data_IF_135902265167
#
_entry.id   IF_135902265167
#
_cell.length_a   1.000
_cell.length_b   1.000
_cell.length_c   1.000
_cell.angle_alpha   90.00
_cell.angle_beta   90.00
_cell.angle_gamma   90.00
#
_symmetry.space_group_name_H-M   'P 1'
#
loop_
_entity.id
_entity.type
_entity.pdbx_description
1 polymer ?
#
# COMPACT_ATOMS: atom_id res chain seq x y z
N UNK A 1 -2.44 -16.65 30.39
CA UNK A 1 -3.35 -15.88 29.10
C UNK A 1 -2.27 -14.34 28.67
N UNK A 2 -1.98 -13.74 29.74
CA UNK A 2 -1.27 -12.41 29.05
C UNK A 2 -0.20 -12.73 27.76
N UNK A 3 0.55 -13.77 27.52
CA UNK A 3 1.79 -13.79 26.68
C UNK A 3 1.11 -14.42 25.24
N UNK A 4 0.08 -14.70 24.94
CA UNK A 4 -0.56 -14.98 24.16
C UNK A 4 -1.54 -13.62 23.53
N UNK A 5 -1.53 -12.76 24.09
CA UNK A 5 -2.45 -11.74 23.95
C UNK A 5 -1.11 -10.55 23.22
N UNK A 6 -0.01 -10.49 24.02
CA UNK A 6 1.14 -9.54 23.33
C UNK A 6 1.80 -10.47 21.78
N UNK A 7 2.02 -11.97 21.70
CA UNK A 7 2.35 -12.41 20.69
C UNK A 7 1.12 -11.90 19.55
N UNK A 8 0.02 -12.11 19.88
CA UNK A 8 -1.12 -11.51 18.98
C UNK A 8 -0.99 -10.30 18.56
N UNK A 9 -0.49 -9.20 19.50
CA UNK A 9 -0.10 -8.33 18.82
C UNK A 9 0.92 -7.83 17.80
N UNK A 10 1.89 -8.62 18.54
CA UNK A 10 3.42 -8.01 17.75
C UNK A 10 2.76 -9.02 16.34
N UNK A 11 2.27 -9.72 16.51
CA UNK A 11 2.38 -10.80 15.16
C UNK A 11 1.43 -10.13 13.96
N UNK A 12 0.22 -9.17 14.81
CA UNK A 12 -0.79 -7.94 14.27
C UNK A 12 -0.05 -7.16 13.50
N UNK A 13 0.67 -6.71 14.44
CA UNK A 13 1.63 -5.05 13.41
C UNK A 13 2.73 -5.66 12.63
N UNK A 14 3.45 -6.98 12.61
CA UNK A 14 4.43 -7.44 12.07
C UNK A 14 3.47 -7.63 10.50
N UNK A 15 2.20 -8.18 10.41
CA UNK A 15 1.81 -8.62 9.37
C UNK A 15 1.21 -7.34 8.81
N UNK A 16 0.53 -6.22 9.33
CA UNK A 16 0.20 -4.71 9.11
C UNK A 16 1.47 -4.62 8.20
N UNK A 17 2.74 -4.32 9.04
CA UNK A 17 3.89 -3.57 7.90
C UNK A 17 4.29 -4.80 7.30
N UNK A 18 4.19 -6.07 6.68
CA UNK A 18 4.91 -6.78 5.48
C UNK A 18 3.30 -6.49 4.47
N UNK A 19 2.51 -6.16 4.97
CA UNK A 19 1.15 -5.59 3.96
C UNK A 19 1.36 -4.22 3.89
N UNK A 20 2.21 -3.24 4.30
CA UNK A 20 2.30 -2.19 3.47
C UNK A 20 2.78 -2.09 2.84
N UNK A 21 4.14 -2.78 2.95
CA UNK A 21 4.97 -3.16 1.75
C UNK A 21 4.89 -3.87 0.32
N UNK A 22 3.70 -4.95 0.76
CA UNK A 22 3.32 -5.09 -0.64
C UNK A 22 1.90 -4.61 -1.51
N UNK A 23 1.75 -3.91 -0.28
CA UNK A 23 0.28 -2.56 -1.00
C UNK A 23 1.21 -1.94 -1.90
N UNK A 24 2.37 -1.14 -1.53
CA UNK A 24 3.07 -0.39 -2.35
C UNK A 24 3.73 -1.06 -3.52
N UNK A 25 4.11 -2.17 -3.77
CA UNK A 25 5.10 -2.33 -4.75
C UNK A 25 3.99 -3.47 -5.25
N UNK A 26 2.83 -4.05 -5.34
CA UNK A 26 1.84 -4.55 -6.64
C UNK A 26 0.36 -4.12 -6.17
N UNK A 27 0.18 -2.58 -6.55
CA UNK A 27 -1.19 -2.33 -7.05
C UNK A 27 -1.97 -3.47 -8.13
N UNK A 28 -3.02 -3.35 -8.18
CA UNK A 28 -3.87 -3.99 -9.26
C UNK A 28 -5.18 -4.24 -9.21
N UNK A 29 -6.07 -3.66 -10.54
CA UNK A 29 -7.10 -3.68 -9.80
C UNK A 29 -8.24 -4.78 -9.60
N UNK A 30 -7.60 -5.73 -8.75
CA UNK A 30 -8.96 -7.27 -8.59
C UNK A 30 -8.89 -7.21 -6.89
N UNK A 31 -10.23 -8.32 -7.01
CA UNK A 31 -10.65 -8.59 -5.42
C UNK A 31 -9.63 -8.92 -4.60
N UNK A 32 -8.97 -9.18 -4.69
CA UNK A 32 -7.39 -9.75 -3.78
C UNK A 32 -6.98 -8.93 -3.62
N UNK A 33 -6.53 -8.02 -4.15
CA UNK A 33 -5.41 -6.75 -4.01
C UNK A 33 -6.59 -5.54 -2.49
N UNK A 34 -8.08 -5.44 -3.48
CA UNK A 34 -9.22 -4.49 -2.59
C UNK A 34 -9.21 -5.42 -1.37
N UNK A 35 -9.00 -6.96 -0.90
CA UNK A 35 -9.07 -7.72 0.38
C UNK A 35 -8.23 -7.12 0.83
N UNK A 36 -6.54 -7.54 0.77
CA UNK A 36 -5.39 -6.47 1.12
C UNK A 36 -5.58 -5.10 1.55
N UNK A 37 -5.90 -4.53 1.01
CA UNK A 37 -6.53 -2.86 1.41
C UNK A 37 -7.46 -2.66 2.56
N UNK A 38 -8.49 -3.73 2.89
CA UNK A 38 -9.51 -3.59 3.67
C UNK A 38 -8.93 -4.31 5.10
N UNK A 39 -7.99 -5.60 4.80
CA UNK A 39 -7.41 -5.86 5.96
C UNK A 39 -6.44 -5.00 6.34
N UNK A 40 -5.48 -4.25 5.54
CA UNK A 40 -4.43 -3.18 6.30
C UNK A 40 -4.98 -1.92 6.95
N UNK A 41 -6.40 -1.98 6.61
CA UNK A 41 -7.35 -0.22 7.41
C UNK A 41 -7.60 -0.93 8.24
N UNK A 42 -7.85 -2.30 8.68
CA UNK A 42 -8.72 -3.35 9.84
C UNK A 42 -7.68 -3.80 10.58
N UNK A 43 -6.75 -3.93 10.58
CA UNK A 43 -5.46 -3.89 11.34
C UNK A 43 -4.96 -2.66 11.23
N UNK A 44 -4.89 -1.34 11.08
CA UNK A 44 -4.29 -0.76 11.44
C UNK A 44 -5.45 0.33 12.17
N UNK A 45 -6.74 0.71 12.53
CA UNK A 45 -7.18 1.34 13.05
C UNK A 45 -7.60 0.30 14.46
N UNK A 46 -7.37 -0.99 14.57
CA UNK A 46 -7.53 -2.15 15.65
C UNK A 46 -6.20 -1.60 16.02
N UNK A 47 -5.08 -1.63 15.76
CA UNK A 47 -3.98 -1.01 16.57
C UNK A 47 -3.74 0.02 17.04
N UNK A 48 -4.46 1.11 15.82
CA UNK A 48 -4.35 2.42 16.46
C UNK A 48 -5.06 2.67 17.73
N UNK A 49 -6.29 1.80 17.68
CA UNK A 49 -7.36 2.23 19.07
C UNK A 49 -6.86 1.67 20.04
N UNK A 50 -5.93 -0.05 19.72
CA UNK A 50 -5.38 -0.17 21.69
C UNK A 50 -3.89 0.40 21.72
N UNK A 51 -3.47 1.22 20.97
CA UNK A 51 -2.26 2.49 21.10
C UNK A 51 -2.87 3.43 21.71
N UNK A 52 -4.07 3.98 21.33
CA UNK A 52 -4.80 5.22 22.24
C UNK A 52 -5.60 4.72 23.73
N UNK A 53 -6.57 3.53 23.78
CA UNK A 53 -7.55 3.43 24.52
C UNK A 53 -6.83 2.49 25.09
N UNK A 54 -6.06 1.38 24.90
CA UNK A 54 -6.26 0.12 25.43
C UNK A 54 -4.76 0.39 26.76
N UNK A 55 -4.82 0.35 27.90
CA UNK A 55 -3.59 0.77 29.12
C UNK A 55 -2.70 -0.97 29.09
N UNK A 56 -1.96 -1.07 28.38
CA UNK A 56 -0.61 -2.62 28.88
C UNK A 56 0.68 -1.96 29.29
N UNK A 57 1.02 -2.70 29.81
CA UNK A 57 2.81 -2.68 30.00
C UNK A 57 3.47 -2.03 28.75
N UNK A 58 3.12 -2.36 27.79
CA UNK A 58 3.57 -2.55 26.34
C UNK A 58 3.20 -1.02 26.15
N UNK A 59 1.94 -0.78 25.95
CA UNK A 59 1.24 0.77 25.47
C UNK A 59 2.06 1.93 26.14
N UNK A 60 1.73 1.76 27.93
CA UNK A 60 2.01 2.78 28.52
C UNK A 60 4.01 2.48 28.34
N UNK A 61 4.59 1.58 28.17
CA UNK A 61 6.18 1.80 27.59
C UNK A 61 6.37 2.55 26.50
N UNK A 62 5.41 2.32 25.17
CA UNK A 62 5.71 3.07 23.77
C UNK A 62 5.04 4.70 24.83
N UNK A 63 3.85 4.64 25.14
CA UNK A 63 3.98 6.24 25.95
C UNK A 63 4.88 7.14 26.22
N UNK A 64 5.36 7.02 27.86
CA UNK A 64 5.99 6.98 28.10
C UNK A 64 7.14 6.46 28.14
N UNK A 65 8.27 6.04 27.75
CA UNK A 65 9.34 5.36 27.11
C UNK A 65 10.02 6.16 25.84
N UNK A 66 9.08 5.59 24.92
CA UNK A 66 9.52 5.89 23.81
C UNK A 66 8.28 7.29 22.54
N UNK A 67 8.60 8.42 24.05
CA UNK A 67 7.07 9.47 23.07
C UNK A 67 7.30 9.25 21.57
N UNK A 68 8.68 9.57 21.02
CA UNK A 68 8.84 9.82 19.81
C UNK A 68 7.87 8.76 18.86
N UNK A 69 8.29 7.65 19.09
CA UNK A 69 7.64 6.60 18.40
C UNK A 69 5.81 6.73 18.67
N UNK A 70 5.97 6.72 20.05
CA UNK A 70 4.30 6.71 19.78
C UNK A 70 3.57 7.91 19.42
N UNK A 71 4.24 8.88 18.98
CA UNK A 71 4.17 10.17 18.49
C UNK A 71 3.82 10.00 16.94
N UNK A 72 5.08 9.75 16.55
CA UNK A 72 4.95 8.88 14.92
C UNK A 72 4.22 8.00 14.15
N UNK A 73 3.85 6.83 15.10
CA UNK A 73 2.75 5.97 14.97
C UNK A 73 1.38 6.47 14.87
N UNK A 74 1.32 7.70 15.93
CA UNK A 74 -0.03 7.98 16.05
C UNK A 74 -0.35 9.29 14.84
N UNK A 75 0.34 9.74 14.33
CA UNK A 75 0.54 10.62 12.96
C UNK A 75 0.20 9.02 12.19
N UNK A 76 1.44 8.59 11.99
CA UNK A 76 0.56 7.23 10.46
C UNK A 76 -0.57 7.02 10.69
N UNK A 77 -1.33 6.80 11.73
CA UNK A 77 -2.46 6.21 12.05
C UNK A 77 -3.61 7.37 11.70
N UNK A 78 -3.19 8.74 12.09
CA UNK A 78 -4.17 10.07 11.90
C UNK A 78 -4.14 9.68 9.78
N UNK A 79 -3.47 9.78 9.39
CA UNK A 79 -2.77 10.01 7.72
C UNK A 79 -3.88 8.69 7.27
N UNK A 80 -3.53 7.36 7.62
CA UNK A 80 -4.66 6.47 7.19
C UNK A 80 -5.52 6.36 7.31
N UNK A 81 -6.75 7.61 8.98
CA UNK A 81 -8.06 7.71 8.69
C UNK A 81 -7.78 8.62 7.77
N UNK A 82 -7.44 9.61 7.76
CA UNK A 82 -7.47 10.59 6.69
C UNK A 82 -7.88 10.42 5.13
N UNK A 83 -6.92 8.85 4.69
CA UNK A 83 -6.79 8.55 3.33
C UNK A 83 -7.94 7.40 3.50
N UNK A 84 -9.04 6.66 4.43
CA UNK A 84 -9.97 6.11 4.41
C UNK A 84 -11.22 7.42 4.04
N UNK A 85 -10.99 8.53 4.61
CA UNK A 85 -12.12 9.17 4.05
C UNK A 85 -11.94 10.30 2.60
N UNK A 86 -10.65 10.52 2.28
CA UNK A 86 -10.37 10.89 0.86
C UNK A 86 -10.17 10.20 0.31
N UNK A 87 -9.72 9.36 -0.11
CA UNK A 87 -9.15 7.99 -0.71
C UNK A 87 -7.68 8.04 -1.07
N UNK A 88 -6.90 7.04 -1.47
CA UNK A 88 -5.58 6.90 -1.84
C UNK A 88 -5.53 7.32 -3.33
N UNK A 89 -5.92 8.14 -4.01
CA UNK A 89 -5.94 8.41 -5.15
C UNK A 89 -4.94 9.49 -6.17
N UNK A 90 -4.45 9.87 -7.17
CA UNK A 90 -3.88 10.44 -7.69
C UNK A 90 -3.60 11.57 -6.99
N UNK A 91 -4.54 12.86 -6.70
CA UNK A 91 -4.29 13.63 -6.03
C UNK A 91 -4.31 14.01 -4.67
N UNK A 92 -4.05 12.95 -4.36
CA UNK A 92 -4.07 13.02 -2.74
C UNK A 92 -2.60 12.15 -2.30
N UNK A 93 -1.19 11.68 -3.14
CA UNK A 93 -0.35 11.00 -3.25
C UNK A 93 0.73 11.91 -1.80
N UNK A 94 0.84 12.79 -2.02
CA UNK A 94 1.77 13.61 -0.49
C UNK A 94 1.08 13.11 0.56
N UNK A 95 -0.49 12.55 0.36
CA UNK A 95 -0.81 12.08 1.61
C UNK A 95 -0.39 10.96 2.40
N UNK A 96 -0.19 10.12 1.31
CA UNK A 96 -0.30 8.34 1.03
C UNK A 96 1.59 8.35 1.27
N UNK A 97 2.14 9.06 0.73
CA UNK A 97 3.77 8.97 0.87
C UNK A 97 4.33 9.55 2.56
N UNK A 98 3.06 10.49 2.71
CA UNK A 98 3.26 11.22 4.23
C UNK A 98 3.17 9.76 5.12
N UNK A 99 1.79 9.22 5.35
CA UNK A 99 1.28 8.10 5.69
C UNK A 99 2.35 6.72 5.78
N UNK A 100 2.93 6.67 4.46
CA UNK A 100 3.92 5.34 4.51
C UNK A 100 5.40 5.86 5.13
N UNK A 101 5.54 7.11 4.39
CA UNK A 101 6.91 7.67 5.41
C UNK A 101 7.06 7.32 7.13
N UNK A 102 5.90 8.09 8.07
CA UNK A 102 5.26 7.95 9.11
C UNK A 102 5.27 6.25 9.73
N UNK A 103 4.66 5.56 8.88
CA UNK A 103 4.67 4.37 8.93
C UNK A 103 5.85 3.55 9.18
N UNK A 104 6.78 3.73 8.01
CA UNK A 104 8.10 2.98 8.00
C UNK A 104 9.42 3.82 9.32
N UNK A 105 8.80 4.80 9.16
CA UNK A 105 9.78 5.42 10.39
C UNK A 105 9.60 5.02 11.82
N UNK A 106 8.08 5.05 12.51
CA UNK A 106 8.21 4.59 13.38
C UNK A 106 7.93 2.83 13.96
N UNK A 107 7.78 2.47 12.50
CA UNK A 107 8.19 1.06 12.62
C UNK A 107 9.97 0.69 12.81
N UNK A 108 10.73 1.65 12.26
CA UNK A 108 12.19 1.63 12.64
C UNK A 108 12.42 1.78 13.76
N UNK A 109 12.03 3.02 14.12
CA UNK A 109 11.64 3.72 15.90
C UNK A 109 11.30 2.67 17.09
N UNK A 110 10.36 1.59 16.57
CA UNK A 110 9.95 0.10 17.43
C UNK A 110 10.59 -0.41 17.73
N UNK A 111 11.32 -1.19 16.34
CA UNK A 111 11.76 -1.86 16.12
C UNK A 111 13.70 -1.81 17.08
N UNK A 112 14.07 -0.42 16.93
CA UNK A 112 15.52 -0.13 17.62
C UNK A 112 15.33 0.00 19.39
N UNK A 113 13.85 0.33 19.41
CA UNK A 113 13.83 0.28 21.09
C UNK A 113 13.17 -1.05 21.54
N UNK A 114 12.22 -1.64 20.88
CA UNK A 114 12.13 -3.00 21.14
C UNK A 114 13.16 -4.34 20.90
N UNK A 115 14.69 -3.93 20.38
CA UNK A 115 15.84 -4.74 20.26
C UNK A 115 16.39 -4.75 21.67
N UNK A 116 16.30 -3.83 22.12
CA UNK A 116 17.06 -3.81 23.53
C UNK A 116 16.06 -3.78 24.95
N UNK A 117 14.62 -3.68 24.74
CA UNK A 117 13.83 -4.22 26.06
C UNK A 117 13.17 -5.32 25.47
N UNK A 118 12.56 -5.96 24.68
CA UNK A 118 12.27 -6.89 24.03
C UNK A 118 12.83 -8.13 22.76
N UNK A 119 13.64 -8.11 23.17
CA UNK A 119 14.62 -8.40 21.89
C UNK A 119 14.19 -9.02 20.53
N UNK A 120 13.38 -10.56 20.99
CA UNK A 120 12.46 -11.23 20.42
C UNK A 120 11.84 -10.42 19.64
N UNK A 121 11.13 -9.62 19.80
CA UNK A 121 9.98 -8.35 19.51
C UNK A 121 10.80 -7.64 17.99
N UNK A 122 11.50 -6.55 18.96
CA UNK A 122 12.70 -6.29 17.96
C UNK A 122 13.27 -6.44 16.94
N UNK A 123 13.61 -7.90 16.69
CA UNK A 123 14.47 -8.88 15.90
C UNK A 123 13.40 -9.24 14.45
N UNK A 124 12.09 -9.34 15.14
CA UNK A 124 11.01 -9.31 14.47
C UNK A 124 10.19 -8.69 13.70
N UNK A 125 10.05 -7.46 14.08
CA UNK A 125 9.73 -5.89 13.88
C UNK A 125 10.86 -5.68 12.84
N UNK A 126 12.06 -5.69 12.93
CA UNK A 126 13.29 -5.31 12.21
C UNK A 126 13.23 -5.81 10.69
N UNK A 127 13.56 -7.38 10.99
CA UNK A 127 13.13 -8.87 9.66
C UNK A 127 11.87 -8.35 8.83
N UNK A 128 10.50 -7.75 9.64
CA UNK A 128 9.66 -7.50 9.22
C UNK A 128 9.64 -6.34 8.12
N UNK A 129 10.45 -5.18 9.02
CA UNK A 129 10.81 -3.85 7.81
C UNK A 129 11.45 -4.29 7.54
N UNK A 130 12.93 -4.75 6.54
CA UNK A 130 13.65 -4.56 5.94
C UNK A 130 12.59 -5.38 4.62
N UNK A 131 11.97 -6.72 4.86
CA UNK A 131 11.03 -7.36 4.03
C UNK A 131 10.09 -6.50 3.18
N UNK A 132 9.44 -5.21 3.94
CA UNK A 132 8.51 -4.78 3.88
C UNK A 132 9.36 -3.63 2.95
N UNK A 133 10.08 -3.10 3.13
CA UNK A 133 11.35 -2.24 2.22
C UNK A 133 11.49 -2.93 0.64
N UNK A 134 12.21 -4.42 1.24
CA UNK A 134 12.34 -4.92 0.26
C UNK A 134 11.65 -5.04 -0.99
N UNK A 135 9.80 -5.10 -1.25
CA UNK A 135 9.32 -5.28 -1.70
C UNK A 135 9.03 -3.89 -2.72
N UNK A 136 8.82 -2.62 -2.53
CA UNK A 136 9.29 -1.30 -3.15
C UNK A 136 10.49 -1.41 -3.99
N UNK A 137 11.09 -2.00 -3.53
CA UNK A 137 12.95 -1.82 -4.40
C UNK A 137 12.96 -3.12 -5.45
N UNK A 138 12.29 -4.35 -5.15
CA UNK A 138 12.15 -5.73 -6.06
C UNK A 138 11.47 -5.27 -7.43
N UNK A 139 10.18 -4.60 -6.68
CA UNK A 139 8.93 -3.90 -7.95
C UNK A 139 9.31 -2.96 -8.68
N UNK A 140 10.08 -1.82 -8.03
CA UNK A 140 10.78 -0.83 -8.95
C UNK A 140 12.01 -1.79 -9.72
N UNK A 141 12.86 -2.74 -9.45
CA UNK A 141 14.19 -3.08 -10.57
C UNK A 141 13.22 -4.42 -11.29
N UNK A 142 12.05 -4.59 -11.25
CA UNK A 142 10.87 -5.64 -11.95
C UNK A 142 11.12 -4.56 -12.84
N UNK A 143 10.20 -3.43 -12.75
CA UNK A 143 9.48 -2.97 -13.91
C UNK A 143 10.29 -1.53 -14.77
N UNK A 144 12.09 -1.88 -14.22
CA UNK A 144 12.90 -1.11 -14.64
C UNK A 144 14.03 -1.55 -16.05
N UNK A 145 14.01 -3.45 -15.71
CA UNK A 145 14.77 -4.14 -16.34
C UNK A 145 13.58 -5.18 -16.95
N UNK A 146 12.94 -5.30 -16.22
CA UNK A 146 11.74 -6.92 -17.09
C UNK A 146 10.02 -6.02 -17.17
N UNK A 147 10.29 -4.99 -18.83
CA UNK A 147 9.11 -4.39 -18.97
C UNK A 147 7.88 -5.48 -18.75
N UNK A 148 6.79 -5.64 -18.98
CA UNK A 148 5.70 -6.36 -19.50
C UNK A 148 5.14 -6.18 -20.50
N UNK A 149 4.75 -7.39 -21.34
CA UNK A 149 4.41 -7.12 -22.71
C UNK A 149 3.56 -6.26 -23.01
N UNK A 150 2.64 -6.06 -21.73
CA UNK A 150 1.16 -5.19 -21.38
C UNK A 150 1.78 -3.81 -21.60
N UNK A 151 2.86 -3.57 -20.66
CA UNK A 151 3.25 -1.57 -20.41
C UNK A 151 3.72 -0.94 -21.68
N UNK A 152 4.02 -2.13 -22.84
CA UNK A 152 4.65 -1.71 -24.29
C UNK A 152 3.55 -1.47 -25.21
N UNK A 153 3.68 0.13 -25.28
CA UNK A 153 2.52 0.39 -26.32
C UNK A 153 3.62 0.01 -27.66
N UNK A 154 3.58 -1.14 -28.68
CA UNK A 154 4.02 -1.17 -29.87
C UNK A 154 2.91 -0.60 -31.00
N UNK A 155 3.52 0.63 -31.56
CA UNK A 155 2.97 0.37 -32.98
C UNK A 155 3.51 -0.43 -33.83
N UNK A 156 2.51 -0.83 -34.75
CA UNK A 156 2.12 -1.19 -36.06
C UNK A 156 3.42 -1.19 -36.93
N UNK A 157 4.30 -1.73 -37.92
CA UNK A 157 5.53 -1.39 -38.54
C UNK A 157 4.89 -0.50 -39.59
N UNK A 158 3.40 -0.63 -40.07
CA UNK A 158 3.15 -0.03 -41.32
C UNK A 158 1.86 0.81 -40.34
N UNK A 159 1.79 2.27 -41.28
CA UNK A 159 0.94 3.28 -40.94
C UNK A 159 -0.45 2.04 -41.58
N UNK A 160 -1.98 3.11 -41.51
CA UNK A 160 -2.65 2.48 -42.35
C UNK A 160 -2.77 3.16 -43.20
N UNK A 161 -2.74 2.41 -44.88
CA UNK A 161 -3.21 2.85 -45.98
C UNK A 161 -3.98 3.53 -46.64
N UNK A 162 -4.92 3.58 -45.78
CA UNK A 162 -6.42 4.55 -45.94
C UNK A 162 -6.97 4.74 -44.71
N UNK A 163 -7.61 5.70 -44.87
CA UNK A 163 -8.86 5.71 -43.58
C UNK A 163 -9.23 5.00 -43.36
N UNK A 164 -10.10 3.93 -44.46
CA UNK A 164 -10.97 3.01 -43.55
C UNK A 164 -9.64 1.88 -42.60
N UNK A 165 -8.76 2.18 -42.61
CA UNK A 165 -7.58 1.08 -41.83
C UNK A 165 -7.33 1.90 -40.14
N UNK A 166 -8.04 3.12 -40.26
CA UNK A 166 -7.71 3.53 -38.93
C UNK A 166 -8.49 3.37 -37.86
N UNK A 167 -8.59 3.29 -36.82
CA UNK A 167 -8.72 2.52 -35.30
C UNK A 167 -9.57 1.34 -35.45
N UNK A 168 -11.10 1.17 -35.42
CA UNK A 168 -11.30 -0.09 -35.58
C UNK A 168 -11.92 -0.37 -36.80
N UNK A 169 -11.84 0.35 -37.83
CA UNK A 169 -11.90 0.55 -39.25
C UNK A 169 -13.68 0.78 -39.64
N UNK A 170 -13.73 0.97 -40.82
CA UNK A 170 -15.37 1.36 -41.01
C UNK A 170 -16.25 0.76 -40.17
N UNK A 171 -16.69 -0.56 -39.84
CA UNK A 171 -17.50 -1.22 -39.19
C UNK A 171 -17.59 -0.23 -37.58
N UNK A 172 -17.04 0.50 -37.34
CA UNK A 172 -17.10 0.93 -36.18
C UNK A 172 -18.25 2.05 -36.35
N UNK A 173 -19.46 2.24 -35.13
CA UNK A 173 -20.22 3.60 -35.27
C UNK A 173 -19.19 4.89 -35.09
N UNK A 174 -18.13 4.81 -34.53
CA UNK A 174 -17.23 6.09 -34.69
C UNK A 174 -16.04 6.33 -35.76
N UNK A 175 -16.29 5.56 -36.51
CA UNK A 175 -15.60 5.80 -37.99
C UNK A 175 -15.26 7.27 -38.35
N UNK A 176 -13.94 7.59 -38.63
CA UNK A 176 -12.82 7.13 -38.54
C UNK A 176 -12.39 7.16 -36.80
N UNK A 177 -12.55 7.63 -36.07
CA UNK A 177 -12.23 7.78 -34.95
C UNK A 177 -11.55 5.74 -34.34
N UNK A 178 -10.76 6.28 -33.49
CA UNK A 178 -9.86 5.18 -32.32
C UNK A 178 -10.97 5.17 -31.56
N UNK A 179 -11.87 5.96 -31.46
CA UNK A 179 -12.77 5.35 -29.79
C UNK A 179 -13.20 4.01 -30.21
N UNK A 180 -13.53 3.33 -28.95
CA UNK A 180 -14.35 2.25 -28.61
C UNK A 180 -15.20 2.43 -27.29
N UNK A 181 -16.06 1.69 -27.34
CA UNK A 181 -16.46 1.27 -25.95
C UNK A 181 -16.62 0.21 -25.16
N UNK A 182 -16.49 -0.26 -24.65
CA UNK A 182 -16.23 -1.79 -23.71
C UNK A 182 -17.87 -2.21 -24.58
N UNK A 183 -18.55 -2.08 -24.91
CA UNK A 183 -19.97 -2.77 -25.50
C UNK A 183 -20.26 -2.45 -26.71
N UNK A 184 -19.14 -2.03 -27.58
CA UNK A 184 -19.20 -1.43 -28.84
C UNK A 184 -20.35 -0.67 -29.67
N UNK A 185 -21.32 0.26 -28.35
CA UNK A 185 -22.20 0.71 -28.64
C UNK A 185 -21.41 2.29 -29.11
N UNK A 186 -22.91 3.38 -29.15
CA UNK A 186 -22.49 4.39 -28.98
C UNK A 186 -21.90 5.09 -27.72
N UNK A 187 -21.54 6.48 -28.03
CA UNK A 187 -21.26 7.42 -26.60
C UNK A 187 -22.01 8.34 -26.64
N UNK A 188 -23.17 8.34 -25.35
CA UNK A 188 -24.26 9.40 -25.21
C UNK A 188 -23.31 10.63 -25.40
N UNK A 189 -24.45 11.56 -25.88
CA UNK A 189 -23.75 13.22 -26.32
C UNK A 189 -24.93 13.76 -25.32
#
# INVERSE_FOLDING_TARGET
MRMRRAQLLSAAFVLLVLNSGWLWAFPAPDLFYIGNVLLHIALGFVLLALLWFVRTPATEALRNRTKLTYVVLSVCGLLGAVLAWIGATGPNMSVVVAHGAAGFLGTALLAGWAWRNAPSVGRATAAALVVALAFPVTAWLRDRYIPRDGDQIVNPLNPPMSMYEEGPGQSSPFFPSSSNTNTGDYIPS
#
